data_IF_370947556329
#
_entry.id   IF_370947556329
#
_cell.length_a   1.000
_cell.length_b   1.000
_cell.length_c   1.000
_cell.angle_alpha   90.00
_cell.angle_beta   90.00
_cell.angle_gamma   90.00
#
_symmetry.space_group_name_H-M   'P 1'
#
loop_
_entity.id
_entity.type
_entity.pdbx_description
1 polymer ?
#
# COMPACT_ATOMS: atom_id res chain seq x y z
N UNK A 1 -37.06 44.00 10.42
CA UNK A 1 -35.69 44.33 10.60
C UNK A 1 -34.72 43.85 11.16
N UNK A 2 -35.08 42.00 11.53
CA UNK A 2 -34.21 41.20 12.27
C UNK A 2 -33.43 39.94 11.59
N UNK A 3 -34.29 39.86 10.10
CA UNK A 3 -33.88 38.55 9.15
C UNK A 3 -32.45 38.85 8.45
N UNK A 4 -31.83 39.98 8.47
CA UNK A 4 -30.70 40.57 7.70
C UNK A 4 -29.16 40.26 8.74
N UNK A 5 -29.49 39.81 10.07
CA UNK A 5 -28.16 39.91 10.57
C UNK A 5 -27.57 38.66 11.14
N UNK A 6 -28.52 37.40 10.83
CA UNK A 6 -28.24 35.95 10.94
C UNK A 6 -27.49 35.56 9.66
N UNK A 7 -27.90 36.20 8.70
CA UNK A 7 -27.25 35.65 7.15
C UNK A 7 -25.68 35.89 7.13
N UNK A 8 -25.09 36.75 8.16
CA UNK A 8 -23.97 37.66 8.07
C UNK A 8 -22.99 36.80 8.95
N UNK A 9 -23.88 36.01 10.19
CA UNK A 9 -22.75 35.29 10.76
C UNK A 9 -22.95 33.86 10.85
N UNK A 10 -23.54 33.66 9.46
CA UNK A 10 -23.21 32.16 9.31
C UNK A 10 -22.03 32.12 7.92
N UNK A 11 -21.66 33.58 7.36
CA UNK A 11 -21.11 33.36 6.18
C UNK A 11 -19.86 33.57 6.32
N UNK A 12 -19.76 34.39 7.88
CA UNK A 12 -18.24 34.62 8.08
C UNK A 12 -17.38 33.77 9.01
N UNK A 13 -18.12 32.32 8.91
CA UNK A 13 -17.49 30.92 9.20
C UNK A 13 -17.36 30.24 8.08
N UNK A 14 -17.20 30.49 7.03
CA UNK A 14 -17.69 29.61 5.92
C UNK A 14 -16.39 28.79 5.13
N UNK A 15 -15.10 30.31 5.37
CA UNK A 15 -14.41 29.90 4.71
C UNK A 15 -13.41 28.68 5.85
N UNK A 16 -13.37 28.56 6.74
CA UNK A 16 -12.56 27.47 7.53
C UNK A 16 -13.90 26.30 7.31
N UNK A 17 -14.54 26.26 7.41
CA UNK A 17 -15.66 24.76 7.16
C UNK A 17 -15.06 24.46 5.78
N UNK A 18 -14.44 24.97 4.59
CA UNK A 18 -14.23 25.16 3.60
C UNK A 18 -12.94 25.05 3.21
N UNK A 19 -12.26 25.29 3.72
CA UNK A 19 -10.45 24.61 3.76
C UNK A 19 -10.84 23.17 4.61
N UNK A 20 -11.43 23.13 5.72
CA UNK A 20 -11.56 21.69 6.08
C UNK A 20 -11.74 20.63 5.67
N UNK A 21 -12.78 21.06 5.00
CA UNK A 21 -13.61 20.36 3.70
C UNK A 21 -13.01 19.45 2.54
N UNK A 22 -12.17 20.31 1.98
CA UNK A 22 -10.80 20.22 1.10
C UNK A 22 -9.75 19.34 1.51
N UNK A 23 -9.53 19.70 3.02
CA UNK A 23 -8.33 18.88 3.50
C UNK A 23 -9.03 17.24 3.86
N UNK A 24 -10.15 16.98 3.99
CA UNK A 24 -10.48 16.07 4.06
C UNK A 24 -10.63 15.34 2.77
N UNK A 25 -11.14 15.86 1.74
CA UNK A 25 -11.03 15.68 0.40
C UNK A 25 -10.40 15.00 0.38
N UNK A 26 -8.99 15.69 0.15
CA UNK A 26 -7.50 15.39 0.14
C UNK A 26 -6.76 14.12 0.69
N UNK A 27 -6.98 14.21 2.01
CA UNK A 27 -7.01 12.99 2.92
C UNK A 27 -7.52 11.87 2.86
N UNK A 28 -8.92 11.49 2.46
CA UNK A 28 -9.31 10.51 1.66
C UNK A 28 -8.97 10.28 0.25
N UNK A 29 -8.52 11.37 -0.24
CA UNK A 29 -8.20 10.67 -1.27
C UNK A 29 -6.65 9.79 -1.47
N UNK A 30 -5.89 10.52 -0.40
CA UNK A 30 -4.61 9.73 -0.10
C UNK A 30 -5.17 8.49 0.41
N UNK A 31 -6.23 8.46 1.56
CA UNK A 31 -6.29 6.75 2.24
C UNK A 31 -6.25 5.95 1.07
N UNK A 32 -7.49 6.53 0.15
CA UNK A 32 -8.11 5.66 -0.71
C UNK A 32 -6.92 5.08 -2.10
N UNK A 33 -6.40 5.90 -2.15
CA UNK A 33 -4.78 5.38 -3.27
C UNK A 33 -3.52 4.10 -2.16
N UNK A 34 -3.76 4.81 -1.23
CA UNK A 34 -2.71 4.09 -0.34
C UNK A 34 -3.33 2.42 0.14
N UNK A 35 -5.01 2.21 0.14
CA UNK A 35 -5.81 1.27 0.00
C UNK A 35 -5.35 0.16 -0.94
N UNK A 36 -5.85 1.04 -2.25
CA UNK A 36 -5.70 0.48 -3.37
C UNK A 36 -4.31 0.11 -3.79
N UNK A 37 -3.17 0.74 -3.17
CA UNK A 37 -1.86 0.34 -3.77
C UNK A 37 -1.53 -0.98 -3.09
N UNK A 38 -1.83 -1.16 -1.40
CA UNK A 38 -1.69 -1.93 -1.15
C UNK A 38 -2.05 -3.68 -1.48
N UNK A 39 -3.83 -3.07 -1.92
CA UNK A 39 -4.15 -4.25 -2.60
C UNK A 39 -3.81 -4.66 -3.71
N UNK A 40 -3.28 -4.15 -4.35
CA UNK A 40 -2.59 -4.34 -5.71
C UNK A 40 -1.27 -4.96 -5.78
N UNK A 41 -0.42 -4.46 -4.61
CA UNK A 41 1.19 -4.91 -4.48
C UNK A 41 0.61 -6.35 -4.02
N UNK A 42 -0.01 -6.71 -3.09
CA UNK A 42 -0.24 -7.64 -1.99
C UNK A 42 -1.12 -8.79 -2.93
N UNK A 43 -1.99 -8.31 -4.12
CA UNK A 43 -2.14 -8.99 -5.19
C UNK A 43 -1.11 -9.75 -6.31
N UNK A 44 -0.67 -8.67 -6.44
CA UNK A 44 0.91 -9.28 -7.65
C UNK A 44 1.96 -10.20 -6.74
N UNK A 45 2.13 -9.74 -5.48
CA UNK A 45 3.10 -10.64 -4.49
C UNK A 45 2.52 -11.93 -4.21
N UNK A 46 1.06 -12.09 -4.32
CA UNK A 46 0.45 -13.60 -4.31
C UNK A 46 0.54 -14.03 -5.39
N UNK A 47 1.14 -13.52 -6.52
CA UNK A 47 1.12 -14.63 -7.84
C UNK A 47 2.66 -14.77 -8.13
N UNK A 48 3.84 -14.06 -7.65
CA UNK A 48 5.07 -14.37 -7.31
C UNK A 48 5.36 -15.74 -6.82
N UNK A 49 4.52 -15.89 -4.93
CA UNK A 49 5.10 -16.22 -4.39
C UNK A 49 3.94 -18.51 -4.65
N UNK A 50 3.21 -17.80 -5.62
CA UNK A 50 2.43 -19.16 -6.52
C UNK A 50 3.39 -19.98 -7.26
N UNK A 51 4.37 -18.76 -7.91
CA UNK A 51 5.19 -19.34 -8.64
C UNK A 51 6.89 -19.75 -8.30
N UNK A 52 7.23 -18.94 -7.29
CA UNK A 52 8.49 -18.93 -7.25
C UNK A 52 9.17 -20.30 -6.56
N UNK A 53 10.06 -20.55 -7.53
CA UNK A 53 10.99 -21.35 -6.97
C UNK A 53 12.12 -21.24 -5.96
N UNK A 54 12.32 -22.04 -4.92
CA UNK A 54 13.71 -21.60 -4.42
C UNK A 54 14.78 -22.92 -4.70
N UNK A 55 15.63 -22.52 -5.05
CA UNK A 55 16.75 -23.08 -5.05
C UNK A 55 17.99 -23.32 -4.16
N UNK A 56 18.34 -22.07 -3.21
CA UNK A 56 19.21 -21.72 -2.04
C UNK A 56 18.43 -20.64 -1.23
N UNK A 57 19.20 -20.49 0.17
CA UNK A 57 18.66 -19.21 0.56
C UNK A 57 17.33 -19.10 1.29
N UNK A 58 16.83 -20.28 1.73
CA UNK A 58 15.69 -20.68 2.56
C UNK A 58 15.82 -19.04 3.48
N UNK A 59 16.58 -18.76 4.61
CA UNK A 59 16.24 -17.90 4.84
C UNK A 59 15.69 -16.31 4.18
N UNK A 60 16.33 -15.84 3.19
CA UNK A 60 15.45 -14.92 2.21
C UNK A 60 14.15 -15.03 1.98
N UNK A 61 13.75 -16.60 1.71
CA UNK A 61 12.74 -16.75 1.19
C UNK A 61 11.36 -16.50 2.70
N UNK A 62 12.19 -17.13 3.90
CA UNK A 62 11.08 -17.04 5.05
C UNK A 62 11.01 -15.42 5.66
N UNK A 63 12.09 -14.56 5.55
CA UNK A 63 11.82 -13.01 5.33
C UNK A 63 10.70 -12.36 4.57
N UNK A 64 11.19 -12.68 3.34
CA UNK A 64 9.95 -12.56 2.12
C UNK A 64 8.57 -12.99 2.50
N UNK A 65 8.38 -14.25 3.16
CA UNK A 65 7.18 -14.93 3.56
C UNK A 65 6.41 -14.08 4.32
N UNK A 66 7.20 -14.16 5.71
CA UNK A 66 6.69 -13.10 7.01
C UNK A 66 6.34 -11.82 6.64
N UNK A 67 6.96 -10.92 6.03
CA UNK A 67 6.63 -10.03 5.57
C UNK A 67 5.35 -9.64 4.59
N UNK A 68 5.36 -10.47 3.47
CA UNK A 68 3.70 -10.82 3.02
C UNK A 68 2.63 -11.47 3.51
N UNK A 69 2.71 -12.16 4.78
CA UNK A 69 2.00 -12.64 5.43
C UNK A 69 1.76 -11.37 6.47
N UNK A 70 2.49 -10.08 6.88
CA UNK A 70 2.39 -9.25 8.03
C UNK A 70 1.62 -8.18 6.89
N UNK A 71 1.84 -8.30 5.71
CA UNK A 71 1.06 -7.56 4.84
C UNK A 71 -0.26 -7.39 4.79
N UNK A 72 -0.42 -8.86 4.95
CA UNK A 72 -2.21 -9.41 4.30
C UNK A 72 -2.60 -9.19 5.72
N UNK A 73 -2.40 -9.44 6.83
CA UNK A 73 -2.64 -9.13 8.09
C UNK A 73 -3.05 -7.81 8.54
N UNK A 74 -1.61 -6.38 8.22
CA UNK A 74 -2.31 -5.31 8.50
C UNK A 74 -3.18 -4.88 6.95
N UNK A 75 -3.73 -5.39 6.24
CA UNK A 75 -4.44 -4.96 5.20
C UNK A 75 -5.79 -5.49 6.17
N UNK A 76 -6.52 -6.96 6.23
CA UNK A 76 -7.44 -6.57 6.87
C UNK A 76 -7.68 -6.16 8.27
N UNK A 77 -6.86 -5.50 8.59
CA UNK A 77 -7.20 -4.55 9.72
C UNK A 77 -7.23 -3.36 9.47
N UNK A 78 -6.99 -2.81 8.19
CA UNK A 78 -7.34 -1.87 7.72
C UNK A 78 -5.93 -0.72 7.90
N UNK A 79 -5.38 -1.63 8.34
CA UNK A 79 -3.79 -0.69 8.63
C UNK A 79 -2.72 -0.85 7.13
N UNK A 80 -3.27 0.45 6.11
CA UNK A 80 -2.62 0.48 5.28
C UNK A 80 -1.67 0.93 4.67
N UNK A 81 -0.96 1.73 5.76
CA UNK A 81 0.32 2.27 5.54
C UNK A 81 1.19 0.81 5.95
N UNK A 82 1.20 0.59 7.07
CA UNK A 82 1.81 -0.74 7.34
C UNK A 82 1.83 -2.16 6.27
N UNK A 83 0.39 -2.33 5.39
CA UNK A 83 0.30 -2.91 4.74
C UNK A 83 1.01 -2.96 3.37
N UNK A 84 1.17 -1.57 2.98
CA UNK A 84 1.66 -1.38 1.55
C UNK A 84 3.55 -1.50 2.45
N UNK A 85 4.03 -0.82 3.41
CA UNK A 85 5.54 -1.01 3.68
C UNK A 85 5.64 -2.59 3.62
N UNK A 86 4.74 -3.20 4.60
CA UNK A 86 5.10 -5.41 4.57
C UNK A 86 5.36 -5.89 3.06
N UNK A 87 4.48 -5.78 2.36
CA UNK A 87 4.48 -5.96 1.01
C UNK A 87 5.57 -5.50 0.37
N UNK A 88 6.28 -4.38 -0.10
CA UNK A 88 7.35 -3.50 -0.50
C UNK A 88 8.53 -4.35 0.25
N UNK A 89 8.59 -4.44 1.77
CA UNK A 89 10.01 -5.02 2.04
C UNK A 89 9.89 -6.64 1.28
N UNK A 90 8.67 -7.18 1.24
CA UNK A 90 8.73 -8.53 0.61
C UNK A 90 9.01 -8.57 -0.83
N UNK A 91 9.19 -7.64 -1.80
CA UNK A 91 9.32 -7.56 -2.69
C UNK A 91 11.02 -7.53 -2.97
N UNK A 92 11.72 -6.56 -1.83
CA UNK A 92 13.05 -6.38 -1.25
C UNK A 92 13.89 -7.91 -1.38
N UNK A 93 13.15 -8.48 -0.79
CA UNK A 93 13.73 -9.62 -0.40
C UNK A 93 13.69 -10.84 -1.71
N UNK A 94 12.45 -10.77 -2.34
CA UNK A 94 12.49 -11.76 -3.82
C UNK A 94 13.26 -11.25 -4.67
N UNK A 95 13.66 -10.25 -4.91
CA UNK A 95 14.84 -9.11 -6.01
C UNK A 95 15.63 -9.51 -5.56
N UNK A 96 16.23 -9.51 -4.66
CA UNK A 96 17.04 -9.80 -3.89
C UNK A 96 18.08 -11.20 -4.30
N UNK A 97 17.25 -11.98 -3.51
CA UNK A 97 17.25 -13.10 -4.13
C UNK A 97 17.46 -13.87 -5.29
N UNK A 98 16.45 -12.79 -6.19
CA UNK A 98 16.42 -13.04 -7.59
C UNK A 98 17.99 -12.82 -8.74
N UNK A 99 18.46 -12.12 -7.83
CA UNK A 99 20.00 -11.49 -8.11
C UNK A 99 20.74 -12.32 -7.99
N UNK A 100 20.59 -12.99 -6.33
CA UNK A 100 21.88 -13.46 -6.49
C UNK A 100 21.73 -15.57 -6.73
N UNK A 101 20.54 -15.52 -7.70
CA UNK A 101 20.18 -16.44 -8.59
C UNK A 101 19.74 -17.88 -7.05
N UNK A 102 19.20 -17.36 -6.06
CA UNK A 102 18.66 -18.12 -5.02
C UNK A 102 17.29 -18.46 -5.63
N UNK A 103 16.27 -17.55 -5.94
CA UNK A 103 15.07 -18.02 -6.50
C UNK A 103 15.11 -18.12 -8.44
N UNK A 104 13.56 -18.49 -8.32
CA UNK A 104 13.66 -18.16 -10.47
C UNK A 104 12.39 -17.65 -10.10
N UNK A 105 11.72 -16.78 -11.29
CA UNK A 105 10.12 -16.75 -11.43
C UNK A 105 9.81 -16.59 -12.71
N UNK A 106 8.64 -16.95 -13.61
CA UNK A 106 9.03 -17.09 -14.65
C UNK A 106 8.71 -16.42 -15.52
N UNK A 107 9.27 -16.12 -17.14
CA UNK A 107 10.01 -15.19 -17.62
C UNK A 107 8.80 -13.86 -17.59
N UNK A 108 7.57 -13.92 -17.50
CA UNK A 108 6.45 -13.27 -17.57
C UNK A 108 6.37 -12.29 -16.62
N UNK A 109 7.15 -12.88 -15.23
CA UNK A 109 7.37 -11.91 -13.76
C UNK A 109 8.41 -11.20 -13.73
N UNK A 110 9.69 -11.31 -15.18
CA UNK A 110 10.75 -10.94 -14.65
C UNK A 110 10.82 -9.53 -14.52
N UNK A 111 9.76 -9.07 -15.56
CA UNK A 111 9.23 -7.31 -15.52
C UNK A 111 9.21 -6.58 -14.41
N UNK A 112 8.71 -7.46 -13.63
CA UNK A 112 8.69 -6.40 -11.78
C UNK A 112 9.68 -6.80 -11.00
N UNK A 113 11.03 -6.89 -11.74
CA UNK A 113 12.18 -6.89 -10.52
C UNK A 113 13.25 -6.52 -11.37
N UNK A 114 14.08 -6.08 -10.80
CA UNK A 114 15.44 -5.60 -11.25
C UNK A 114 16.67 -6.50 -11.29
N UNK A 115 16.68 -7.45 -12.08
CA UNK A 115 17.11 -8.85 -12.47
C UNK A 115 17.33 -8.75 -14.55
#
# INVERSE_FOLDING_TARGET
MLFSFIFFFIFSSSKSYSIKFKTLIHFLKLMTNLKQNAEKEIKRMQKVFDSLEVKKGNQFYDFAKNYFDDSKHFLEKKKYIEAFEAAVIAWAYIDFGLKLNYFSVPREQEKWFTV
#
